data_IF_802262904577
#
_entry.id   IF_802262904577
#
_cell.length_a   1.000
_cell.length_b   1.000
_cell.length_c   1.000
_cell.angle_alpha   90.00
_cell.angle_beta   90.00
_cell.angle_gamma   90.00
#
_symmetry.space_group_name_H-M   'P 1'
#
loop_
_entity.id
_entity.type
_entity.pdbx_description
1 polymer ?
#
# COMPACT_ATOMS: atom_id res chain seq x y z
N UNK A 1 -4.98 -39.89 5.59
CA UNK A 1 -4.82 -38.88 4.79
C UNK A 1 -4.94 -38.14 5.91
N UNK A 2 -4.10 -37.37 6.26
CA UNK A 2 -3.89 -36.18 7.12
C UNK A 2 -5.32 -34.55 6.59
N UNK A 3 -6.69 -34.85 6.58
CA UNK A 3 -7.14 -34.25 5.72
C UNK A 3 -7.09 -32.94 6.64
N UNK A 4 -7.07 -31.68 6.06
CA UNK A 4 -6.76 -30.44 6.29
C UNK A 4 -8.31 -30.37 6.97
N UNK A 5 -8.05 -29.67 8.34
CA UNK A 5 -8.79 -29.38 9.56
C UNK A 5 -9.37 -28.01 9.05
N UNK A 6 -10.67 -27.58 8.11
CA UNK A 6 -10.61 -26.26 8.07
C UNK A 6 -11.86 -25.98 8.76
N UNK A 7 -12.03 -24.45 9.49
CA UNK A 7 -13.24 -24.15 10.61
C UNK A 7 -14.28 -23.80 9.31
N UNK A 8 -15.36 -23.86 10.28
CA UNK A 8 -16.57 -23.17 9.74
C UNK A 8 -16.28 -21.80 9.09
N UNK A 9 -17.05 -21.69 7.30
CA UNK A 9 -17.24 -20.57 7.20
C UNK A 9 -18.16 -19.37 7.93
N UNK A 10 -17.10 -18.15 7.79
CA UNK A 10 -17.60 -16.75 8.14
C UNK A 10 -18.04 -16.02 7.40
N UNK A 11 -18.73 -15.04 7.92
CA UNK A 11 -19.39 -13.96 6.56
C UNK A 11 -18.27 -13.16 6.30
N UNK A 12 -17.99 -12.66 5.53
CA UNK A 12 -17.18 -11.92 4.69
C UNK A 12 -17.14 -10.72 5.63
N UNK A 13 -15.67 -10.16 6.11
CA UNK A 13 -15.47 -9.28 7.18
C UNK A 13 -14.17 -9.17 7.04
N UNK A 14 -13.43 -8.90 8.25
CA UNK A 14 -11.66 -8.42 8.41
C UNK A 14 -10.81 -9.93 7.90
N UNK A 15 -10.29 -10.29 7.60
CA UNK A 15 -9.34 -10.82 7.33
C UNK A 15 -7.66 -10.02 7.39
N UNK A 16 -6.63 -10.53 7.64
CA UNK A 16 -5.07 -10.15 7.80
C UNK A 16 -5.12 -8.80 7.78
N UNK A 17 -5.92 -8.05 8.63
CA UNK A 17 -6.30 -6.66 8.74
C UNK A 17 -6.93 -5.84 7.68
N UNK A 18 -7.28 -6.77 6.40
CA UNK A 18 -8.22 -5.96 5.41
C UNK A 18 -9.60 -6.00 5.81
N UNK A 19 -10.11 -4.98 5.40
CA UNK A 19 -12.01 -4.92 5.50
C UNK A 19 -12.15 -5.61 4.39
N UNK A 20 -13.13 -6.49 4.29
CA UNK A 20 -13.79 -6.89 3.03
C UNK A 20 -15.22 -6.43 3.31
N UNK A 21 -15.95 -5.79 1.93
CA UNK A 21 -17.28 -5.54 1.50
C UNK A 21 -17.80 -6.22 0.60
N UNK A 22 -18.94 -6.51 0.61
CA UNK A 22 -20.21 -6.87 -0.54
C UNK A 22 -20.37 -5.71 -0.52
N UNK A 23 -20.84 -5.33 -2.25
CA UNK A 23 -21.99 -4.26 -2.21
C UNK A 23 -22.31 -4.59 -3.55
N UNK A 24 -23.46 -3.87 -4.35
CA UNK A 24 -23.61 -3.93 -5.86
C UNK A 24 -24.00 -2.30 -6.01
N UNK A 25 -23.53 -2.29 -7.38
CA UNK A 25 -23.54 -1.02 -8.13
C UNK A 25 -23.81 -1.29 -9.50
N UNK A 26 -24.77 -0.65 -9.79
CA UNK A 26 -25.11 -0.27 -11.26
C UNK A 26 -24.35 0.84 -12.32
N UNK A 27 -24.02 -0.34 -13.05
CA UNK A 27 -22.99 0.29 -14.00
C UNK A 27 -23.88 1.08 -14.91
N UNK A 28 -22.89 2.41 -15.83
CA UNK A 28 -24.02 3.20 -16.59
C UNK A 28 -24.66 2.48 -18.08
N UNK A 29 -24.28 1.23 -18.52
CA UNK A 29 -24.99 0.70 -19.30
C UNK A 29 -25.92 0.19 -18.46
N UNK A 30 -26.38 0.06 -17.48
CA UNK A 30 -27.80 -0.48 -16.57
C UNK A 30 -27.65 -1.91 -16.28
N UNK A 31 -26.63 -2.33 -16.26
CA UNK A 31 -25.89 -3.42 -15.80
C UNK A 31 -25.59 -3.16 -14.41
N UNK A 32 -25.74 -4.26 -13.38
CA UNK A 32 -25.77 -5.05 -12.15
C UNK A 32 -24.91 -5.58 -11.69
N UNK A 33 -24.18 -5.00 -11.26
CA UNK A 33 -22.47 -5.92 -10.79
C UNK A 33 -22.75 -5.90 -9.34
N UNK A 34 -21.80 -7.03 -8.83
CA UNK A 34 -21.22 -7.41 -7.55
C UNK A 34 -19.91 -6.39 -6.99
N UNK A 35 -20.00 -5.57 -6.44
CA UNK A 35 -18.74 -4.84 -6.03
C UNK A 35 -17.85 -5.32 -4.55
N UNK A 36 -16.83 -5.85 -4.44
CA UNK A 36 -15.69 -6.20 -3.40
C UNK A 36 -14.80 -5.31 -3.18
N UNK A 37 -15.38 -4.28 -1.84
CA UNK A 37 -14.06 -3.85 -1.78
C UNK A 37 -12.89 -4.07 -0.57
N UNK A 38 -11.76 -3.50 -0.65
CA UNK A 38 -10.83 -3.94 -0.10
C UNK A 38 -10.35 -2.97 0.50
N UNK A 39 -10.87 -2.89 1.66
CA UNK A 39 -10.27 -1.08 2.88
C UNK A 39 -9.01 -2.09 3.94
N UNK A 40 -8.17 -1.00 3.67
CA UNK A 40 -7.15 -1.40 4.88
C UNK A 40 -6.62 0.16 5.00
N UNK A 41 -7.60 1.16 5.34
CA UNK A 41 -7.82 2.64 5.96
C UNK A 41 -7.16 2.52 7.57
N UNK A 42 -7.64 1.42 8.44
CA UNK A 42 -6.92 1.22 9.50
C UNK A 42 -5.36 0.80 10.14
N UNK A 43 -4.92 -0.03 8.83
CA UNK A 43 -3.74 -0.32 8.74
C UNK A 43 -2.91 0.81 8.79
N UNK A 44 -3.07 1.17 7.45
CA UNK A 44 -2.45 2.74 6.75
C UNK A 44 -1.94 3.36 7.73
N UNK A 45 -3.20 3.94 8.75
CA UNK A 45 -3.26 4.45 9.91
C UNK A 45 -2.23 4.23 10.76
N UNK A 46 -2.08 2.79 11.02
CA UNK A 46 -1.00 2.31 11.94
C UNK A 46 0.23 2.71 11.14
N UNK A 47 0.39 2.48 10.06
CA UNK A 47 1.81 2.36 9.51
C UNK A 47 2.19 3.99 9.20
N UNK A 48 1.41 5.03 9.53
CA UNK A 48 1.59 6.64 9.79
C UNK A 48 2.26 6.99 11.15
N UNK A 49 1.29 6.21 12.07
CA UNK A 49 1.75 6.77 13.29
C UNK A 49 3.24 5.70 13.75
N UNK A 50 3.00 4.26 13.72
CA UNK A 50 4.62 3.76 13.32
C UNK A 50 6.19 4.71 12.70
N UNK A 51 5.68 5.06 11.73
CA UNK A 51 6.51 6.14 10.64
C UNK A 51 6.69 7.07 11.99
N UNK A 52 5.62 8.15 12.71
CA UNK A 52 6.06 8.99 13.57
C UNK A 52 6.59 9.01 14.52
N UNK A 53 6.15 7.59 15.54
CA UNK A 53 7.39 7.08 16.10
C UNK A 53 8.66 6.39 15.99
N UNK A 54 8.73 6.09 15.14
CA UNK A 54 10.30 6.02 14.43
C UNK A 54 11.01 7.24 14.27
N UNK A 55 10.71 8.32 13.65
CA UNK A 55 10.94 9.50 13.84
C UNK A 55 11.02 10.27 15.08
N UNK A 56 10.66 9.55 15.95
CA UNK A 56 10.85 10.46 17.45
C UNK A 56 9.63 11.40 17.60
N UNK A 57 8.85 11.57 17.07
CA UNK A 57 7.96 13.27 16.57
C UNK A 57 6.25 12.28 16.55
N UNK A 58 5.68 12.32 17.80
CA UNK A 58 4.40 11.37 17.50
C UNK A 58 3.37 12.35 16.67
N UNK A 59 3.50 13.66 17.09
CA UNK A 59 2.61 14.90 16.67
C UNK A 59 3.78 15.62 15.06
N UNK A 60 4.53 14.54 14.41
CA UNK A 60 4.73 15.50 13.36
C UNK A 60 3.49 15.58 12.79
N UNK A 61 3.42 16.32 11.72
CA UNK A 61 2.40 17.32 10.93
C UNK A 61 2.69 16.92 9.52
N UNK A 62 2.32 16.02 8.93
CA UNK A 62 2.30 15.75 7.42
C UNK A 62 1.64 16.50 6.94
N UNK A 63 2.61 17.01 5.60
CA UNK A 63 1.75 17.61 4.58
C UNK A 63 0.59 16.80 3.11
N UNK A 64 0.03 17.58 2.93
CA UNK A 64 -1.37 16.75 1.98
C UNK A 64 -0.01 16.72 0.49
N UNK A 65 0.06 15.74 0.05
CA UNK A 65 0.79 15.71 -1.34
C UNK A 65 -0.25 14.47 -2.06
N UNK A 66 -0.25 14.57 -3.52
CA UNK A 66 -0.77 14.08 -4.72
C UNK A 66 -0.32 12.59 -5.24
N UNK A 67 1.16 12.98 -4.82
CA UNK A 67 1.77 11.95 -5.41
C UNK A 67 3.04 11.03 -4.31
N UNK A 68 3.37 9.92 -4.53
CA UNK A 68 4.33 8.96 -3.74
C UNK A 68 5.79 9.49 -4.31
N UNK A 69 5.93 10.20 -5.13
CA UNK A 69 7.35 10.49 -5.58
C UNK A 69 7.67 12.08 -5.49
N UNK A 70 9.07 12.29 -5.23
CA UNK A 70 9.83 13.52 -5.49
C UNK A 70 9.62 13.96 -6.82
N UNK A 71 8.99 14.85 -7.50
CA UNK A 71 9.36 15.69 -8.57
C UNK A 71 10.84 16.28 -8.84
N UNK A 72 10.95 15.33 -9.85
CA UNK A 72 12.60 16.25 -10.28
C UNK A 72 12.01 17.55 -10.92
N UNK A 73 12.85 18.42 -10.93
CA UNK A 73 12.63 19.93 -10.71
C UNK A 73 12.43 20.39 -12.62
N UNK A 74 13.01 19.01 -13.38
CA UNK A 74 12.78 19.20 -14.95
C UNK A 74 11.55 18.64 -15.07
N UNK A 75 10.46 18.71 -15.02
CA UNK A 75 9.13 18.73 -15.49
C UNK A 75 8.40 17.27 -16.35
N UNK A 76 9.72 16.34 -16.45
CA UNK A 76 9.69 14.84 -16.65
C UNK A 76 8.94 14.49 -15.68
N UNK A 77 7.37 14.58 -15.44
CA UNK A 77 6.52 13.70 -14.29
C UNK A 77 6.19 12.21 -13.97
N UNK A 78 6.36 11.60 -13.65
CA UNK A 78 6.52 10.08 -12.72
C UNK A 78 7.87 9.58 -13.06
N UNK A 79 8.78 10.06 -13.23
CA UNK A 79 10.55 9.56 -12.72
C UNK A 79 10.79 9.68 -11.44
N UNK A 80 10.72 8.12 -9.84
CA UNK A 80 11.52 8.74 -9.40
C UNK A 80 12.47 9.52 -9.37
N UNK A 81 12.91 10.60 -8.20
CA UNK A 81 14.02 11.56 -8.31
C UNK A 81 15.12 9.88 -8.70
N UNK A 82 16.24 10.57 -9.39
CA UNK A 82 16.76 9.39 -9.28
C UNK A 82 17.81 9.71 -8.13
N UNK A 83 17.65 8.48 -7.57
CA UNK A 83 18.29 8.27 -5.65
C UNK A 83 19.93 9.04 -5.74
N UNK A 84 20.49 9.86 -5.70
CA UNK A 84 22.13 10.10 -5.86
C UNK A 84 23.23 9.15 -4.95
N UNK A 85 23.64 7.95 -5.66
CA UNK A 85 24.44 7.64 -4.67
C UNK A 85 25.83 8.39 -4.09
N UNK A 86 26.18 8.18 -2.79
CA UNK A 86 26.99 8.87 -2.53
C UNK A 86 26.83 10.16 -1.72
N UNK A 87 25.49 10.30 -0.90
CA UNK A 87 24.97 11.45 -0.33
C UNK A 87 25.45 10.53 1.01
N UNK A 88 25.30 12.48 2.18
CA UNK A 88 25.28 11.83 3.32
C UNK A 88 24.28 10.90 3.96
N UNK A 89 25.00 9.79 4.79
CA UNK A 89 23.56 9.18 5.65
C UNK A 89 22.67 9.62 6.01
N UNK A 90 21.01 8.73 5.70
CA UNK A 90 19.93 9.38 6.35
C UNK A 90 20.08 9.07 7.77
N UNK A 91 18.84 9.80 8.77
CA UNK A 91 18.91 9.47 10.00
C UNK A 91 18.13 8.46 9.90
N UNK A 92 17.08 8.24 9.27
CA UNK A 92 15.91 7.03 9.09
C UNK A 92 16.18 5.24 8.86
N UNK A 93 18.03 5.71 8.57
CA UNK A 93 18.40 3.84 8.24
C UNK A 93 18.04 3.57 9.02
N UNK A 94 18.21 3.22 10.63
CA UNK A 94 17.99 1.83 11.23
C UNK A 94 16.41 1.94 11.12
N UNK A 95 15.59 2.46 11.14
CA UNK A 95 14.26 1.92 10.76
C UNK A 95 13.24 2.25 9.58
N UNK A 96 14.21 2.28 8.45
CA UNK A 96 13.44 2.39 7.27
C UNK A 96 13.19 1.36 6.76
N UNK A 97 13.74 0.08 6.66
CA UNK A 97 13.44 -1.36 6.76
C UNK A 97 12.09 -1.84 7.23
N UNK A 98 12.04 -1.34 8.09
CA UNK A 98 10.48 -1.44 9.20
C UNK A 98 9.55 -0.96 8.59
N UNK A 99 9.59 0.22 8.41
CA UNK A 99 8.34 1.14 7.64
C UNK A 99 7.88 0.75 6.25
N UNK A 100 9.08 0.55 5.76
CA UNK A 100 8.53 -0.24 4.49
C UNK A 100 8.39 -1.13 4.11
N UNK A 101 8.38 -2.21 4.96
CA UNK A 101 7.84 -3.56 5.04
C UNK A 101 6.51 -3.76 5.75
N UNK A 102 6.15 -3.46 6.43
CA UNK A 102 5.10 -2.47 6.87
C UNK A 102 3.72 -1.82 6.03
N UNK A 103 4.35 -0.89 5.68
CA UNK A 103 3.70 -0.27 4.29
C UNK A 103 3.50 -1.02 2.67
N UNK A 104 4.99 -2.22 2.31
CA UNK A 104 4.66 -3.24 1.77
C UNK A 104 3.86 -4.09 1.43
N UNK A 105 3.14 -4.21 3.26
CA UNK A 105 1.96 -5.28 3.34
C UNK A 105 0.77 -4.48 2.78
N UNK A 106 0.49 -2.92 3.53
CA UNK A 106 -0.69 -2.21 2.66
C UNK A 106 -0.77 -2.20 0.90
N UNK A 107 0.15 -2.14 1.12
CA UNK A 107 0.55 -2.19 -0.68
C UNK A 107 0.09 -3.05 -1.40
N UNK A 108 0.48 -4.23 -1.18
CA UNK A 108 -0.18 -5.89 -1.79
C UNK A 108 -1.30 -5.88 -1.36
N UNK A 109 -2.40 -5.52 -0.53
CA UNK A 109 -3.25 -6.02 -0.09
C UNK A 109 -4.15 -5.07 -0.94
N UNK A 110 -4.23 -3.75 -1.01
CA UNK A 110 -5.14 -2.56 -1.74
C UNK A 110 -4.00 -1.59 -2.25
N UNK A 111 -3.30 -1.28 -1.83
CA UNK A 111 -2.68 -0.21 -2.66
C UNK A 111 -1.37 -0.21 -3.73
N UNK A 112 -1.92 -0.96 -4.44
CA UNK A 112 -0.85 -1.51 -5.84
C UNK A 112 -0.21 0.40 -6.34
N UNK A 113 -0.75 1.13 -6.19
CA UNK A 113 0.03 2.41 -6.33
C UNK A 113 1.28 2.87 -5.57
N UNK A 114 1.44 2.31 -4.28
CA UNK A 114 2.65 2.32 -3.80
C UNK A 114 3.88 1.59 -3.97
N UNK A 115 3.20 0.53 -4.59
CA UNK A 115 4.43 -0.88 -4.63
C UNK A 115 5.41 -0.50 -5.44
N UNK A 116 5.54 0.65 -6.45
CA UNK A 116 6.93 0.99 -7.23
C UNK A 116 7.55 1.48 -6.14
N UNK A 117 7.09 3.02 -5.59
CA UNK A 117 8.05 3.46 -5.00
C UNK A 117 8.64 2.67 -3.58
N UNK A 118 7.71 2.36 -3.03
CA UNK A 118 8.39 1.22 -1.45
C UNK A 118 9.54 0.01 -1.72
N UNK A 119 9.27 -0.02 -3.66
CA UNK A 119 10.83 -1.18 -3.85
C UNK A 119 11.34 -0.42 -4.37
N UNK A 120 11.64 0.85 -4.88
CA UNK A 120 12.70 1.88 -4.82
C UNK A 120 13.61 2.03 -4.17
N UNK A 121 12.57 2.20 -2.78
CA UNK A 121 13.54 2.96 -1.84
C UNK A 121 14.22 1.45 -1.30
N UNK A 122 13.33 -0.03 -1.23
CA UNK A 122 13.60 -1.10 -0.68
C UNK A 122 14.93 -1.39 -0.94
N UNK A 123 15.35 -0.83 -2.50
CA UNK A 123 17.05 -1.39 -3.15
C UNK A 123 17.64 -0.65 -2.65
N UNK A 124 17.44 0.38 -1.84
CA UNK A 124 18.71 1.34 -1.38
C UNK A 124 18.56 1.31 0.44
N UNK A 125 18.18 0.06 1.12
CA UNK A 125 18.31 -0.03 2.52
C UNK A 125 19.90 -0.18 2.91
N UNK A 126 20.68 -0.81 1.70
CA UNK A 126 22.29 -0.98 2.27
C UNK A 126 22.85 0.92 2.08
N UNK A 127 22.30 1.42 1.39
CA UNK A 127 23.06 2.74 1.11
C UNK A 127 22.22 3.52 1.53
N UNK A 128 21.45 3.97 2.65
CA UNK A 128 20.32 4.40 2.51
C UNK A 128 20.98 6.38 2.82
N UNK A 129 20.58 7.12 1.95
CA UNK A 129 21.02 8.52 2.38
C UNK A 129 19.79 9.84 2.81
N UNK A 130 20.45 10.58 3.11
CA UNK A 130 19.29 11.71 3.24
C UNK A 130 18.24 11.68 2.51
N UNK A 131 18.85 12.08 1.11
CA UNK A 131 17.15 11.64 -0.28
C UNK A 131 16.53 10.60 -0.21
N UNK A 132 16.81 9.65 0.56
CA UNK A 132 16.02 8.56 0.93
C UNK A 132 15.05 8.85 2.44
N UNK A 133 15.49 9.89 3.14
CA UNK A 133 14.72 9.97 4.51
C UNK A 133 13.53 11.28 3.80
N UNK A 134 13.91 12.03 2.69
CA UNK A 134 12.91 13.01 2.40
C UNK A 134 11.62 12.09 1.34
N UNK A 135 12.18 11.08 0.53
CA UNK A 135 11.67 9.92 0.02
C UNK A 135 10.85 9.42 0.47
N UNK A 136 11.03 8.73 1.49
CA UNK A 136 10.57 7.88 2.79
C UNK A 136 9.74 8.89 3.25
N UNK A 137 9.71 10.31 3.72
CA UNK A 137 8.80 10.88 4.30
C UNK A 137 7.94 11.38 3.30
N UNK A 138 7.62 12.09 2.01
CA UNK A 138 6.78 11.85 1.34
C UNK A 138 6.10 10.96 0.61
N UNK A 139 6.30 9.77 0.94
CA UNK A 139 5.57 8.32 0.73
C UNK A 139 4.80 8.57 1.76
N UNK A 140 5.42 8.81 3.00
CA UNK A 140 4.36 8.39 4.13
C UNK A 140 3.16 9.71 3.92
N UNK A 141 3.72 10.71 3.73
CA UNK A 141 2.53 11.86 3.58
C UNK A 141 1.76 11.81 2.49
N UNK A 142 1.88 10.80 1.48
CA UNK A 142 1.31 10.41 0.27
C UNK A 142 0.15 9.21 0.91
N UNK A 143 0.35 8.21 1.73
CA UNK A 143 -0.11 7.30 2.09
C UNK A 143 -1.19 8.35 3.31
N UNK A 144 -1.05 9.30 3.93
CA UNK A 144 -2.07 10.06 4.64
C UNK A 144 -2.64 10.83 4.25
N UNK A 145 -2.08 11.02 3.35
CA UNK A 145 -3.19 12.42 2.30
C UNK A 145 -4.24 11.24 1.34
N UNK A 146 -4.10 10.04 1.48
CA UNK A 146 -4.75 9.43 0.40
C UNK A 146 -5.48 7.50 1.13
N UNK A 147 -5.16 7.75 2.80
CA UNK A 147 -5.17 6.36 3.48
C UNK A 147 -6.75 6.12 3.20
N UNK A 148 -8.04 6.66 2.77
CA UNK A 148 -9.23 6.08 2.98
C UNK A 148 -9.19 5.59 1.36
N UNK A 149 -8.50 5.37 0.62
CA UNK A 149 -8.52 4.79 -0.94
C UNK A 149 -8.74 3.30 -0.62
N UNK A 150 -9.91 2.98 -1.11
CA UNK A 150 -10.32 1.91 -1.17
C UNK A 150 -9.65 1.05 -2.65
N UNK A 151 -9.63 -0.32 -2.31
CA UNK A 151 -9.30 -1.02 -3.85
C UNK A 151 -11.20 -1.75 -4.07
N UNK A 152 -11.34 -1.38 -5.43
CA UNK A 152 -12.63 -1.95 -5.64
C UNK A 152 -12.76 -3.18 -6.67
N UNK A 153 -12.90 -4.16 -6.14
CA UNK A 153 -13.36 -5.56 -7.84
C UNK A 153 -14.72 -5.26 -7.99
N UNK A 154 -14.82 -5.15 -9.41
CA UNK A 154 -16.26 -5.59 -9.99
C UNK A 154 -16.57 -6.83 -10.54
N UNK A 155 -17.31 -8.00 -10.49
CA UNK A 155 -17.93 -8.76 -10.57
C UNK A 155 -18.88 -8.94 -11.42
N UNK A 156 -19.22 -9.20 -12.80
CA UNK A 156 -20.78 -9.10 -13.49
C UNK A 156 -20.75 -10.22 -13.84
N UNK A 157 -20.36 -11.27 -14.27
CA UNK A 157 -20.46 -12.43 -14.53
C UNK A 157 -21.11 -13.40 -13.74
N UNK A 158 -21.87 -13.98 -14.17
CA UNK A 158 -22.31 -15.40 -13.57
C UNK A 158 -21.48 -16.75 -13.31
N UNK A 159 -21.81 -17.08 -11.71
CA UNK A 159 -20.67 -18.27 -11.50
C UNK A 159 -20.36 -19.27 -12.71
N UNK A 160 -21.48 -19.23 -13.47
CA UNK A 160 -21.27 -20.44 -14.02
C UNK A 160 -19.98 -19.88 -15.68
N UNK A 161 -19.50 -19.11 -15.41
CA UNK A 161 -18.40 -18.03 -16.44
C UNK A 161 -16.99 -17.86 -15.59
N UNK A 162 -17.45 -18.24 -14.83
CA UNK A 162 -16.02 -18.07 -13.89
C UNK A 162 -15.08 -19.39 -13.37
N UNK A 163 -13.68 -19.49 -13.62
CA UNK A 163 -13.09 -20.31 -13.67
C UNK A 163 -12.08 -19.69 -12.51
N UNK A 164 -11.79 -20.90 -11.61
CA UNK A 164 -10.47 -20.66 -10.13
C UNK A 164 -9.40 -21.07 -10.94
N UNK A 165 -8.52 -20.64 -10.60
CA UNK A 165 -7.11 -20.50 -10.43
C UNK A 165 -6.47 -20.47 -9.75
N UNK A 166 -5.58 -21.38 -9.10
CA UNK A 166 -4.20 -21.58 -7.92
C UNK A 166 -3.21 -21.18 -8.48
N UNK A 167 -2.48 -20.37 -8.08
CA UNK A 167 -0.91 -20.42 -8.52
C UNK A 167 -0.45 -20.66 -7.32
N UNK A 168 0.09 -21.85 -7.62
CA UNK A 168 1.44 -21.98 -6.18
C UNK A 168 2.63 -21.84 -6.70
N UNK A 169 3.42 -20.98 -5.93
CA UNK A 169 5.36 -20.87 -6.16
C UNK A 169 5.48 -21.68 -5.51
N UNK A 170 6.59 -22.42 -6.23
CA UNK A 170 7.28 -23.43 -5.57
C UNK A 170 9.09 -23.44 -4.51
#
# INVERSE_FOLDING_TARGET
>A
DKGLDLDDPTPIGKCLGCNHKESTCKLENGRVVRVMEYDMTEFLRSCVDAYREACGQPDLKLRKVDTPFISTADGAGNAPAELVEGGKAGVLAPVACAVLMKLMYGARMARWDLLKVIQTLSTRLTKWSEDCDKALHRLVCYVDSTRDWVLKGFVGDGTSALDLRLYADA
#
